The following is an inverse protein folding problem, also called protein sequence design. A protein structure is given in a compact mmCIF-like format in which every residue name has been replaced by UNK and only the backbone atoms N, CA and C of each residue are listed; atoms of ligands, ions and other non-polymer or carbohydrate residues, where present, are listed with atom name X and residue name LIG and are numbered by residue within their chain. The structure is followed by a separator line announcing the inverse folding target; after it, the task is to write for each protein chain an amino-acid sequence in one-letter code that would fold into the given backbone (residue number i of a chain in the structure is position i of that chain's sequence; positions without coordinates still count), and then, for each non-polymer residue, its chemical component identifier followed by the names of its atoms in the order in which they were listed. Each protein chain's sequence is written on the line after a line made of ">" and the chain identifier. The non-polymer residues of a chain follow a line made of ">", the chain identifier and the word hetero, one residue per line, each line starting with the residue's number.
data_IF_359030671638
#
_entry.id   IF_359030671638
#
_cell.length_a   1.000
_cell.length_b   1.000
_cell.length_c   1.000
_cell.angle_alpha   90.00
_cell.angle_beta   90.00
_cell.angle_gamma   90.00
#
_symmetry.space_group_name_H-M   'P 1'
#
loop_
_entity.id
_entity.type
_entity.pdbx_description
1 polymer ?
#
# COMPACT_ATOMS: atom_id res chain seq x y z
N UNK A 1 28.77 -32.82 -18.30
CA UNK A 1 27.85 -31.99 -19.40
C UNK A 1 26.77 -33.52 -19.23
N UNK A 2 25.66 -33.25 -18.10
CA UNK A 2 24.87 -34.01 -18.92
C UNK A 2 24.09 -33.75 -20.64
N UNK A 3 24.02 -34.62 -20.89
CA UNK A 3 22.88 -34.83 -21.97
C UNK A 3 21.51 -35.07 -22.05
N UNK A 4 21.13 -33.68 -21.71
CA UNK A 4 19.40 -33.73 -22.50
C UNK A 4 18.90 -34.64 -23.08
N UNK A 5 17.97 -35.52 -22.65
CA UNK A 5 17.63 -36.59 -23.33
C UNK A 5 16.35 -36.66 -23.65
N UNK A 6 16.37 -35.94 -25.05
CA UNK A 6 15.49 -35.61 -26.35
C UNK A 6 14.35 -36.81 -26.02
N UNK A 7 13.64 -37.03 -25.89
CA UNK A 7 12.18 -38.18 -25.97
C UNK A 7 10.97 -37.35 -27.51
N UNK A 8 10.87 -38.31 -28.42
CA UNK A 8 9.86 -37.42 -29.67
C UNK A 8 8.62 -38.00 -29.05
N UNK A 9 7.95 -36.34 -28.82
CA UNK A 9 6.52 -37.05 -28.40
C UNK A 9 5.85 -37.42 -29.88
N UNK A 10 4.88 -38.67 -29.73
CA UNK A 10 4.01 -38.95 -31.20
C UNK A 10 2.97 -37.83 -31.43
N UNK A 11 3.19 -37.52 -32.72
CA UNK A 11 2.29 -36.15 -33.70
C UNK A 11 1.15 -35.67 -32.90
N UNK A 12 1.53 -34.57 -32.00
CA UNK A 12 0.46 -34.13 -31.37
C UNK A 12 -0.31 -32.72 -32.17
N UNK A 13 -1.61 -33.26 -31.81
CA UNK A 13 -2.43 -32.45 -33.06
C UNK A 13 -3.01 -31.47 -32.17
N UNK A 14 -2.92 -30.40 -32.78
CA UNK A 14 -3.38 -28.80 -32.96
C UNK A 14 -4.94 -28.31 -33.79
N UNK A 15 -5.33 -27.78 -32.93
CA UNK A 15 -6.52 -27.00 -33.86
C UNK A 15 -5.55 -26.20 -34.65
N UNK A 16 -6.17 -25.55 -35.84
CA UNK A 16 -6.22 -24.15 -36.85
C UNK A 16 -5.53 -23.05 -36.36
N UNK A 17 -6.55 -22.89 -34.55
CA UNK A 17 -5.91 -21.58 -34.33
C UNK A 17 -5.27 -22.05 -33.55
N UNK A 18 -5.02 -22.58 -32.47
CA UNK A 18 -3.23 -22.99 -31.81
C UNK A 18 -2.29 -23.21 -32.80
N UNK A 19 -2.09 -23.62 -33.93
CA UNK A 19 -1.10 -23.81 -35.15
C UNK A 19 -0.65 -22.44 -35.32
N UNK A 20 -1.65 -21.13 -35.80
CA UNK A 20 -1.80 -20.11 -36.24
C UNK A 20 -1.04 -19.26 -34.80
N UNK A 21 -1.41 -19.83 -33.65
CA UNK A 21 -0.94 -18.93 -32.52
C UNK A 21 1.01 -19.24 -32.46
N UNK A 22 1.33 -20.59 -32.72
CA UNK A 22 2.38 -21.50 -32.29
C UNK A 22 3.54 -20.38 -33.86
N UNK A 23 2.62 -20.09 -34.96
CA UNK A 23 3.35 -20.21 -36.19
C UNK A 23 3.54 -18.57 -35.73
N UNK A 24 2.42 -17.90 -35.65
CA UNK A 24 3.24 -16.42 -35.29
C UNK A 24 4.15 -16.22 -33.95
N UNK A 25 4.28 -16.80 -32.92
CA UNK A 25 5.61 -16.73 -31.99
C UNK A 25 6.41 -17.06 -32.59
N UNK A 26 6.52 -18.24 -33.74
CA UNK A 26 7.83 -18.41 -34.03
C UNK A 26 8.31 -17.13 -34.99
N UNK A 27 7.58 -16.59 -35.95
CA UNK A 27 7.69 -15.19 -36.69
C UNK A 27 8.17 -14.27 -35.77
N UNK A 28 7.64 -13.68 -34.51
CA UNK A 28 7.82 -12.82 -33.70
C UNK A 28 9.33 -13.15 -33.34
N UNK A 29 9.36 -14.48 -32.83
CA UNK A 29 10.67 -14.42 -32.02
C UNK A 29 11.87 -14.95 -32.86
N UNK A 30 11.68 -15.08 -34.10
CA UNK A 30 12.61 -15.16 -34.98
C UNK A 30 13.20 -17.19 -35.14
N UNK A 31 12.31 -17.84 -34.60
CA UNK A 31 12.95 -19.11 -34.42
C UNK A 31 12.66 -20.39 -35.70
N UNK A 32 13.91 -21.14 -35.53
CA UNK A 32 13.79 -21.86 -36.89
C UNK A 32 13.34 -22.55 -37.28
N UNK A 33 12.71 -23.72 -36.04
CA UNK A 33 12.01 -24.64 -35.99
C UNK A 33 10.31 -24.29 -35.28
N UNK A 34 9.42 -24.99 -35.59
CA UNK A 34 7.99 -25.20 -34.44
C UNK A 34 8.40 -25.84 -33.63
N UNK A 35 9.27 -26.77 -33.47
CA UNK A 35 9.42 -27.52 -32.75
C UNK A 35 10.27 -26.28 -31.14
N UNK A 36 10.70 -25.55 -31.91
CA UNK A 36 11.88 -24.36 -30.35
C UNK A 36 10.70 -23.31 -29.95
N UNK A 37 9.42 -23.20 -31.22
CA UNK A 37 8.63 -21.82 -30.89
C UNK A 37 7.66 -22.92 -29.34
N UNK A 38 7.34 -24.50 -29.51
CA UNK A 38 6.80 -24.83 -28.63
C UNK A 38 7.91 -25.11 -27.35
N UNK A 39 9.03 -25.32 -27.61
CA UNK A 39 9.73 -25.13 -26.67
C UNK A 39 9.68 -23.85 -25.67
N UNK A 40 9.71 -22.65 -26.63
CA UNK A 40 9.79 -21.40 -26.37
C UNK A 40 8.65 -20.83 -25.41
N UNK A 41 7.41 -21.02 -25.65
CA UNK A 41 6.22 -21.09 -25.08
C UNK A 41 6.10 -21.99 -23.92
N UNK A 42 6.33 -22.74 -23.65
CA UNK A 42 6.39 -24.15 -22.21
C UNK A 42 7.48 -23.54 -21.36
N UNK A 43 8.89 -22.93 -21.67
CA UNK A 43 9.44 -22.28 -20.92
C UNK A 43 8.79 -20.73 -20.58
N UNK A 44 8.26 -19.88 -21.31
CA UNK A 44 7.78 -18.71 -20.68
C UNK A 44 6.05 -18.87 -19.82
N UNK A 45 5.58 -20.28 -20.33
CA UNK A 45 4.89 -20.29 -19.30
C UNK A 45 5.45 -20.80 -18.06
N UNK A 46 6.29 -21.01 -17.99
CA UNK A 46 7.03 -21.66 -16.34
C UNK A 46 7.14 -20.20 -15.94
N UNK A 47 7.91 -19.60 -17.06
CA UNK A 47 8.36 -18.33 -16.04
C UNK A 47 7.25 -17.29 -15.82
N UNK A 48 5.97 -17.83 -16.49
CA UNK A 48 5.35 -16.69 -15.95
C UNK A 48 4.38 -17.27 -15.15
N UNK A 49 4.44 -18.37 -14.57
CA UNK A 49 3.93 -19.41 -13.74
C UNK A 49 4.17 -18.62 -12.16
N UNK A 50 6.03 -18.86 -11.91
CA UNK A 50 6.70 -18.90 -10.91
C UNK A 50 6.62 -16.95 -10.80
N UNK A 51 6.64 -16.16 -11.74
CA UNK A 51 5.98 -14.55 -12.07
C UNK A 51 4.72 -14.54 -11.03
N UNK A 52 4.01 -14.85 -11.53
CA UNK A 52 2.87 -14.57 -11.33
C UNK A 52 2.88 -15.12 -9.47
N UNK A 53 3.29 -16.16 -9.18
CA UNK A 53 3.27 -16.89 -7.78
C UNK A 53 3.90 -15.61 -7.13
N UNK A 54 5.02 -15.01 -6.93
CA UNK A 54 5.80 -14.21 -6.62
C UNK A 54 5.20 -12.88 -6.36
N UNK A 55 4.39 -12.46 -7.46
CA UNK A 55 3.61 -11.46 -7.33
C UNK A 55 2.55 -11.61 -6.49
N UNK A 56 1.85 -12.84 -6.23
CA UNK A 56 0.81 -13.12 -5.27
C UNK A 56 1.47 -13.22 -3.97
N UNK A 57 2.45 -13.36 -3.66
CA UNK A 57 3.46 -13.50 -2.26
C UNK A 57 3.39 -11.87 -1.96
N UNK A 58 3.90 -11.42 -2.96
CA UNK A 58 4.23 -9.71 -3.01
C UNK A 58 2.98 -9.09 -2.22
N UNK A 59 1.87 -8.94 -2.92
CA UNK A 59 0.60 -8.56 -2.96
C UNK A 59 -0.02 -9.36 -1.61
N UNK A 60 -0.03 -9.98 -1.15
CA UNK A 60 -0.24 -10.70 0.21
C UNK A 60 0.30 -10.03 1.29
N UNK A 61 1.91 -9.88 1.53
CA UNK A 61 2.14 -9.26 2.17
C UNK A 61 2.19 -7.85 2.42
N UNK A 62 1.97 -6.38 0.82
CA UNK A 62 1.49 -5.44 0.75
C UNK A 62 0.15 -5.37 1.74
N UNK A 63 -1.25 -6.36 1.44
CA UNK A 63 -2.47 -6.54 2.07
C UNK A 63 -2.16 -6.56 3.42
N UNK A 64 -1.39 -7.45 3.66
CA UNK A 64 -0.96 -7.54 5.21
C UNK A 64 -0.53 -6.18 5.93
N UNK A 65 0.85 -5.17 5.75
CA UNK A 65 1.06 -4.44 5.87
C UNK A 65 -0.09 -3.17 5.69
N UNK A 66 -0.77 -2.76 4.81
CA UNK A 66 -1.77 -1.66 4.75
C UNK A 66 -3.29 -1.56 5.69
N UNK A 67 -3.31 -3.59 6.03
CA UNK A 67 -4.26 -3.49 7.13
C UNK A 67 -3.47 -3.00 8.01
N UNK A 68 -2.30 -3.34 8.64
CA UNK A 68 -1.20 -3.47 9.98
C UNK A 68 -1.81 -1.76 9.78
N UNK A 69 -1.36 -1.07 9.00
CA UNK A 69 -1.19 1.01 9.11
C UNK A 69 -2.64 1.32 9.33
N UNK A 70 -4.15 0.76 8.53
CA UNK A 70 -5.03 1.14 8.79
C UNK A 70 -5.86 1.12 10.36
N UNK A 71 -5.16 0.07 10.67
CA UNK A 71 -5.64 -0.87 12.01
C UNK A 71 -5.06 0.72 13.20
N UNK A 72 -4.11 1.06 13.01
CA UNK A 72 -2.71 2.00 13.40
C UNK A 72 -3.68 3.26 13.53
N UNK A 73 -4.01 3.61 12.17
CA UNK A 73 -4.64 5.06 11.61
C UNK A 73 -6.07 5.29 12.62
N UNK A 74 -6.94 3.87 12.80
CA UNK A 74 -7.86 3.51 13.54
C UNK A 74 -7.82 4.05 14.54
N UNK A 75 -6.92 3.23 15.20
CA UNK A 75 -6.93 3.48 16.67
C UNK A 75 -6.24 4.70 17.43
N UNK A 76 -5.40 5.15 16.16
CA UNK A 76 -5.36 7.13 16.95
C UNK A 76 -6.16 7.83 16.44
N UNK A 77 -6.79 7.61 15.48
CA UNK A 77 -8.19 8.72 15.13
C UNK A 77 -9.29 8.54 16.36
N UNK A 78 -9.64 6.88 16.55
CA UNK A 78 -10.47 6.60 17.67
C UNK A 78 -9.77 6.95 19.18
N UNK A 79 -8.37 7.20 19.82
CA UNK A 79 -8.25 7.54 21.02
C UNK A 79 -8.22 9.03 20.48
N UNK A 80 -7.56 9.85 19.70
CA UNK A 80 -7.99 11.44 19.60
C UNK A 80 -9.32 11.42 19.77
N UNK A 81 -10.41 10.77 19.59
CA UNK A 81 -11.91 11.62 19.56
C UNK A 81 -12.24 11.07 20.74
N UNK A 82 -12.05 9.98 21.69
CA UNK A 82 -12.25 10.00 22.89
C UNK A 82 -11.66 10.70 23.89
N UNK A 83 -10.57 11.44 23.73
CA UNK A 83 -9.66 12.09 24.27
C UNK A 83 -10.46 13.85 24.24
N UNK A 84 -10.43 13.92 22.62
CA UNK A 84 -11.49 15.23 22.28
C UNK A 84 -12.89 15.05 23.01
N UNK A 85 -13.77 14.11 23.03
CA UNK A 85 -14.88 13.84 23.81
C UNK A 85 -14.67 14.23 24.84
N UNK A 86 -13.66 13.80 25.87
CA UNK A 86 -13.37 14.12 27.54
C UNK A 86 -13.11 14.83 27.56
N UNK A 87 -12.71 15.97 26.90
CA UNK A 87 -11.66 17.32 27.11
C UNK A 87 -13.28 18.42 27.01
N UNK A 88 -13.98 18.06 26.12
CA UNK A 88 -15.15 18.63 25.41
C UNK A 88 -16.46 19.03 26.90
N UNK A 89 -16.66 17.54 27.55
CA UNK A 89 -17.57 17.28 28.75
C UNK A 89 -17.07 17.92 30.08
N UNK A 90 -15.51 17.99 30.40
CA UNK A 90 -15.16 18.48 31.07
C UNK A 90 -15.57 20.14 30.87
N UNK A 91 -14.63 20.72 29.79
CA UNK A 91 -14.66 22.07 29.53
C UNK A 91 -16.66 22.70 29.34
N UNK A 92 -17.53 21.66 29.59
CA UNK A 92 -18.73 21.91 29.56
C UNK A 92 -19.37 21.71 30.74
N UNK A 93 -18.64 20.93 31.74
CA UNK A 93 -19.01 21.07 33.19
C UNK A 93 -18.23 22.36 34.34
N UNK A 94 -16.82 22.83 33.57
CA UNK A 94 -16.72 24.07 33.82
C UNK A 94 -17.28 25.24 33.86
N UNK A 95 -17.67 25.65 32.61
CA UNK A 95 -18.35 26.27 32.11
C UNK A 95 -19.89 26.80 33.03
N UNK A 96 -20.38 25.54 33.20
CA UNK A 96 -21.67 25.58 33.84
C UNK A 96 -21.52 26.15 35.53
N UNK A 97 -20.24 25.49 35.95
CA UNK A 97 -20.02 25.78 36.99
C UNK A 97 -19.62 27.53 37.62
N UNK A 98 -18.76 27.81 36.48
CA UNK A 98 -18.54 29.57 36.19
C UNK A 98 -19.74 29.90 35.79
N UNK A 99 -20.76 29.99 35.41
CA UNK A 99 -22.11 30.53 34.93
C UNK A 99 -21.69 31.15 33.63
N UNK A 100 -21.67 30.54 32.68
CA UNK A 100 -20.83 31.04 32.00
C UNK A 100 -22.04 31.17 30.95
N UNK A 101 -22.88 32.36 30.36
CA UNK A 101 -23.85 32.36 30.07
C UNK A 101 -23.53 32.85 28.23
N UNK A 102 -22.81 33.63 27.57
CA UNK A 102 -22.39 33.50 26.46
C UNK A 102 -21.21 33.30 25.68
N UNK A 103 -21.01 32.67 24.39
CA UNK A 103 -20.52 32.49 23.75
C UNK A 103 -19.36 33.49 23.80
N UNK A 104 -17.92 33.60 23.48
CA UNK A 104 -17.00 34.52 22.66
C UNK A 104 -16.24 33.79 22.20
N UNK A 105 -16.33 34.34 20.70
CA UNK A 105 -15.73 33.60 19.66
C UNK A 105 -13.82 34.21 19.76
N UNK A 106 -12.79 33.30 19.30
CA UNK A 106 -11.32 33.57 19.90
C UNK A 106 -10.68 34.40 18.73
N UNK A 107 -12.19 34.98 17.45
CA UNK A 107 -11.59 36.07 16.61
C UNK A 107 -12.24 37.22 16.86
N UNK A 108 -13.04 36.99 18.02
CA UNK A 108 -13.03 38.62 18.72
C UNK A 108 -12.13 39.04 19.97
N UNK A 109 -11.85 38.01 20.32
CA UNK A 109 -10.74 37.86 21.75
C UNK A 109 -10.31 36.75 22.17
N UNK A 110 -8.74 36.50 21.16
CA UNK A 110 -7.96 35.74 21.60
C UNK A 110 -6.96 35.87 23.13
N UNK A 111 -7.27 35.02 24.04
CA UNK A 111 -6.63 35.36 25.23
C UNK A 111 -5.14 34.57 25.09
N UNK A 112 -4.36 35.72 25.69
CA UNK A 112 -3.17 35.58 25.34
C UNK A 112 -2.46 33.83 25.91
N UNK A 113 -3.06 33.05 27.05
CA UNK A 113 -3.25 31.94 27.21
C UNK A 113 -2.65 30.93 25.98
N UNK A 114 -4.46 30.99 25.42
CA UNK A 114 -4.71 30.45 24.24
C UNK A 114 -3.56 30.44 22.63
N UNK A 115 -2.99 31.81 22.66
CA UNK A 115 -2.16 31.87 21.66
C UNK A 115 -0.68 31.64 21.86
N UNK A 116 -0.38 31.66 23.31
CA UNK A 116 1.23 30.56 23.81
C UNK A 116 0.49 29.27 23.43
N UNK A 117 -0.54 28.71 23.76
CA UNK A 117 -0.81 27.15 23.71
C UNK A 117 -0.72 26.79 22.04
N UNK A 118 -0.99 27.73 21.82
CA UNK A 118 -0.88 27.09 19.86
C UNK A 118 0.39 27.35 19.68
N UNK A 119 1.39 28.61 20.07
CA UNK A 119 2.66 28.25 19.41
C UNK A 119 3.40 27.12 20.00
N UNK A 120 3.08 26.60 21.11
CA UNK A 120 4.09 26.14 21.67
C UNK A 120 3.39 24.64 21.10
N UNK A 121 2.33 24.08 20.37
CA UNK A 121 2.14 23.04 20.14
C UNK A 121 2.70 22.83 18.60
N UNK A 122 2.86 24.53 17.88
CA UNK A 122 3.19 24.44 16.76
C UNK A 122 4.58 23.98 16.62
N UNK A 123 5.36 24.80 17.25
CA UNK A 123 6.86 24.13 18.06
C UNK A 123 7.26 22.84 18.25
N UNK A 124 6.67 22.17 18.98
CA UNK A 124 6.02 20.92 19.06
C UNK A 124 6.49 19.93 18.24
N UNK A 125 4.99 20.45 17.05
CA UNK A 125 5.07 19.85 15.68
C UNK A 125 6.64 19.87 14.70
N UNK A 126 6.96 21.07 14.88
CA UNK A 126 8.04 21.60 13.99
C UNK A 126 9.34 20.43 13.81
N UNK A 127 9.86 20.53 15.72
CA UNK A 127 10.59 19.59 16.20
C UNK A 127 10.46 18.27 16.08
N UNK A 128 9.21 17.35 15.79
CA UNK A 128 8.86 16.00 15.78
C UNK A 128 9.13 16.08 14.15
N UNK A 129 9.06 16.96 13.19
CA UNK A 129 9.51 16.31 11.85
C UNK A 129 10.78 16.79 11.55
N UNK A 130 11.32 17.85 12.75
CA UNK A 130 12.86 17.60 11.92
C UNK A 130 13.26 16.22 12.64
N UNK A 131 13.25 15.72 13.68
CA UNK A 131 13.98 14.74 14.24
C UNK A 131 13.47 13.57 13.41
N UNK A 132 12.45 13.55 12.90
CA UNK A 132 12.01 12.54 11.88
C UNK A 132 12.87 12.44 10.96
N UNK A 133 13.38 13.76 9.97
CA UNK A 133 13.99 14.21 8.68
C UNK A 133 15.59 13.61 9.22
N UNK A 134 16.07 14.00 10.00
CA UNK A 134 17.35 13.89 11.08
C UNK A 134 17.35 12.16 10.61
N UNK A 135 16.61 11.73 11.18
CA UNK A 135 16.74 10.10 11.72
C UNK A 135 16.54 9.20 9.75
N UNK A 136 16.14 9.84 9.03
CA UNK A 136 16.14 9.47 7.26
C UNK A 136 17.65 10.19 6.36
N UNK A 137 18.25 10.89 7.03
CA UNK A 137 19.55 10.98 6.79
C UNK A 137 20.55 10.08 7.16
#
# INVERSE_FOLDING_TARGET
>A
MEKEYKSSIKGVRLTQEEKSIVESIQKEQQLSDFSKAVCYILHDYLRQQEEIQNLQQKNQKLEEANQKQMTRIRLASNGADVSTQTVIEVLNTLCWQMQMKDFRSTDQMLHPVVEEAQKTVKERIANYKQKKDFKQT
#
